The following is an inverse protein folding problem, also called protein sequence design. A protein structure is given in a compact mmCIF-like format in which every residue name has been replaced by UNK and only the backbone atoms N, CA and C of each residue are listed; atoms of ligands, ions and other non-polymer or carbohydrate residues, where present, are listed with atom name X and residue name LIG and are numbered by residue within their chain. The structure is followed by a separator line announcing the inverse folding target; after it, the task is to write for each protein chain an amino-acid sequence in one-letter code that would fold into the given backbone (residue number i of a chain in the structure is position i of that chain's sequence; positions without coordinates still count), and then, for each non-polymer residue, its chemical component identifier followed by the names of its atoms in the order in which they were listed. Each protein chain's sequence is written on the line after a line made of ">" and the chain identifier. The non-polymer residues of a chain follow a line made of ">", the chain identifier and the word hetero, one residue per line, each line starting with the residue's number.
data_IF_834511056160
#
_entry.id   IF_834511056160
#
_cell.length_a   1.000
_cell.length_b   1.000
_cell.length_c   1.000
_cell.angle_alpha   90.00
_cell.angle_beta   90.00
_cell.angle_gamma   90.00
#
_symmetry.space_group_name_H-M   'P 1'
#
loop_
_entity.id
_entity.type
_entity.pdbx_description
1 polymer ?
#
# COMPACT_ATOMS: atom_id res chain seq x y z
N UNK A 1 11.32 -29.45 19.60
CA UNK A 1 11.28 -29.05 18.57
C UNK A 1 11.43 -27.73 18.27
N UNK A 2 12.55 -27.29 17.19
CA UNK A 2 12.83 -25.87 17.03
C UNK A 2 11.02 -25.00 16.05
N UNK A 3 10.93 -24.15 15.73
CA UNK A 3 9.62 -23.42 15.42
C UNK A 3 9.95 -23.63 13.35
N UNK A 4 11.44 -23.26 13.93
CA UNK A 4 11.61 -23.61 12.41
C UNK A 4 11.19 -24.94 11.02
N UNK A 5 11.08 -26.27 11.97
CA UNK A 5 10.65 -27.56 11.51
C UNK A 5 9.76 -27.41 11.56
N UNK A 6 8.34 -26.38 11.74
CA UNK A 6 7.08 -26.40 11.71
C UNK A 6 6.68 -25.40 10.00
N UNK A 7 7.90 -24.88 9.65
CA UNK A 7 7.49 -23.96 8.91
C UNK A 7 7.82 -24.66 7.23
N UNK A 8 8.39 -25.29 7.74
CA UNK A 8 8.84 -26.05 6.34
C UNK A 8 8.09 -27.71 5.74
N UNK A 9 7.63 -27.79 6.33
CA UNK A 9 6.78 -29.05 6.24
C UNK A 9 4.93 -28.74 6.29
N UNK A 10 4.60 -28.92 5.16
CA UNK A 10 2.93 -28.41 5.39
C UNK A 10 2.51 -29.20 6.67
N UNK A 11 1.79 -28.92 8.06
CA UNK A 11 1.47 -29.51 8.87
C UNK A 11 0.34 -29.85 9.12
N UNK A 12 -0.53 -30.97 9.43
CA UNK A 12 -1.78 -31.38 9.49
C UNK A 12 -2.40 -30.51 10.56
N UNK A 13 -3.68 -29.76 10.48
CA UNK A 13 -4.45 -28.83 11.02
C UNK A 13 -4.52 -29.67 12.47
N UNK A 14 -4.76 -31.02 12.59
CA UNK A 14 -4.75 -31.80 13.67
C UNK A 14 -3.28 -31.74 14.81
N UNK A 15 -2.33 -31.48 13.85
CA UNK A 15 -1.06 -31.53 14.64
C UNK A 15 -0.94 -29.79 15.28
N UNK A 16 -1.53 -28.82 14.67
CA UNK A 16 -1.67 -27.39 14.77
C UNK A 16 -2.27 -27.08 16.23
N UNK A 17 -3.57 -28.09 15.96
CA UNK A 17 -4.22 -27.79 17.42
C UNK A 17 -4.19 -28.51 18.74
N UNK A 18 -2.72 -29.61 18.59
CA UNK A 18 -2.40 -30.27 19.60
C UNK A 18 -0.70 -29.47 20.01
N UNK A 19 -0.30 -28.79 18.99
CA UNK A 19 0.48 -27.89 19.47
C UNK A 19 0.27 -26.25 20.22
N UNK A 20 -1.22 -25.85 19.91
CA UNK A 20 -1.37 -24.77 19.96
C UNK A 20 -1.67 -25.11 21.32
N UNK A 21 -2.31 -26.53 22.10
CA UNK A 21 -2.54 -26.46 23.42
C UNK A 21 -1.42 -26.50 24.68
N UNK A 22 0.07 -26.82 24.12
CA UNK A 22 1.37 -26.64 24.46
C UNK A 22 1.65 -25.05 24.85
N UNK A 23 1.15 -24.09 24.25
CA UNK A 23 1.51 -22.83 23.86
C UNK A 23 0.95 -22.48 25.25
N UNK A 24 1.52 -21.36 26.04
CA UNK A 24 0.74 -20.97 27.53
C UNK A 24 -0.31 -19.58 27.05
N UNK A 25 -0.74 -19.70 27.32
CA UNK A 25 -2.22 -18.53 26.96
C UNK A 25 -1.17 -17.19 27.25
N UNK A 26 -1.39 -16.09 25.83
CA UNK A 26 -0.38 -14.77 26.12
C UNK A 26 -1.10 -14.12 27.45
N UNK A 27 -0.49 -12.98 28.01
CA UNK A 27 -1.40 -12.08 28.98
C UNK A 27 -2.15 -11.46 28.15
N UNK A 28 -3.12 -10.73 28.94
CA UNK A 28 -4.36 -10.24 28.50
C UNK A 28 -3.47 -9.16 27.92
N UNK A 29 -2.86 -8.07 28.17
CA UNK A 29 -1.80 -6.79 28.04
C UNK A 29 -1.81 -7.40 26.86
N UNK A 30 -0.77 -8.14 26.02
CA UNK A 30 -0.36 -8.47 24.79
C UNK A 30 -1.25 -9.02 23.98
N UNK A 31 -2.29 -9.55 24.47
CA UNK A 31 -3.85 -9.81 22.89
C UNK A 31 -4.48 -8.21 22.94
N UNK A 32 -4.49 -7.50 24.29
CA UNK A 32 -5.20 -6.46 23.75
C UNK A 32 -4.22 -5.32 22.79
N UNK A 33 -2.89 -5.06 22.86
CA UNK A 33 -1.72 -4.52 22.10
C UNK A 33 -1.75 -5.08 20.75
N UNK A 34 -1.88 -6.30 20.60
CA UNK A 34 -2.18 -7.00 19.22
C UNK A 34 -3.39 -6.79 18.61
N UNK A 35 -4.57 -7.07 19.77
CA UNK A 35 -5.97 -6.18 18.97
C UNK A 35 -5.49 -5.04 18.58
N UNK A 36 -5.13 -3.90 19.03
CA UNK A 36 -5.11 -2.46 18.61
C UNK A 36 -3.97 -2.43 17.51
N UNK A 37 -3.16 -3.08 17.39
CA UNK A 37 -1.68 -3.11 16.45
C UNK A 37 -2.60 -3.67 15.08
N UNK A 38 -3.69 -4.69 15.18
CA UNK A 38 -4.44 -5.49 13.76
C UNK A 38 -5.34 -4.49 13.46
N UNK A 39 -6.26 -3.38 14.80
CA UNK A 39 -7.09 -2.75 14.51
C UNK A 39 -6.35 -1.52 13.64
N UNK A 40 -5.10 -1.13 13.98
CA UNK A 40 -4.48 -0.02 13.20
C UNK A 40 -4.30 -0.36 12.18
N UNK A 41 -3.65 -1.59 11.71
CA UNK A 41 -3.59 -2.49 10.30
C UNK A 41 -4.49 -2.34 9.84
N UNK A 42 -5.89 -2.97 10.42
CA UNK A 42 -6.96 -3.13 9.72
C UNK A 42 -7.91 -1.82 9.04
N UNK A 43 -7.23 -0.14 9.37
CA UNK A 43 -8.09 0.82 9.37
C UNK A 43 -8.18 0.88 8.24
N UNK A 44 -8.88 0.46 7.45
CA UNK A 44 -9.34 0.67 6.05
C UNK A 44 -7.28 0.94 5.32
N UNK A 45 -7.57 -0.27 3.91
CA UNK A 45 -7.83 0.33 2.20
C UNK A 45 -8.40 1.14 2.18
N UNK A 46 -8.56 2.75 2.26
CA UNK A 46 -9.04 3.46 2.08
C UNK A 46 -9.88 3.68 0.91
N UNK A 47 -10.95 3.45 0.65
CA UNK A 47 -11.39 3.28 -1.23
C UNK A 47 -10.22 3.63 -1.84
N UNK A 48 -9.54 3.69 -2.63
CA UNK A 48 -8.09 4.18 -3.41
C UNK A 48 -8.56 4.93 -3.73
N UNK A 49 -8.77 6.14 -3.84
CA UNK A 49 -8.60 7.40 -5.06
C UNK A 49 -7.78 7.69 -5.65
N UNK A 50 -8.38 7.41 -6.43
CA UNK A 50 -7.58 6.33 -7.72
C UNK A 50 -6.30 7.82 -7.82
N UNK A 51 -4.75 7.92 -8.55
CA UNK A 51 -3.85 8.52 -7.86
C UNK A 51 -4.38 9.59 -8.88
N UNK A 52 -3.96 11.31 -8.78
CA UNK A 52 -4.36 11.98 -9.25
C UNK A 52 -3.83 11.96 -11.07
N UNK A 53 -2.63 11.24 -11.17
CA UNK A 53 -1.86 11.40 -11.66
C UNK A 53 -2.57 10.15 -13.40
N UNK A 54 -3.68 9.31 -12.90
CA UNK A 54 -4.21 8.17 -13.46
C UNK A 54 -6.09 8.33 -13.55
N UNK A 55 -6.27 9.75 -12.73
CA UNK A 55 -7.77 10.21 -13.37
C UNK A 55 -7.98 10.84 -15.01
N UNK A 56 -6.82 11.12 -15.52
CA UNK A 56 -7.23 11.75 -16.98
C UNK A 56 -7.27 10.01 -17.51
N UNK A 57 -6.32 9.14 -18.11
CA UNK A 57 -6.24 8.16 -18.12
C UNK A 57 -7.20 7.39 -17.86
N UNK A 58 -7.74 7.16 -16.92
CA UNK A 58 -8.86 6.35 -16.35
C UNK A 58 -10.41 6.72 -17.03
N UNK A 59 -10.07 8.20 -17.59
CA UNK A 59 -11.61 8.62 -18.11
C UNK A 59 -11.46 8.35 -19.66
N UNK A 60 -10.09 7.63 -20.01
CA UNK A 60 -10.03 8.03 -21.66
C UNK A 60 -9.65 6.17 -22.17
N UNK A 61 -9.81 5.43 -20.75
CA UNK A 61 -9.33 3.99 -21.25
C UNK A 61 -9.93 3.65 -21.83
N UNK A 62 -11.59 3.38 -21.70
CA UNK A 62 -12.16 3.00 -23.10
C UNK A 62 -12.68 3.91 -24.04
N UNK A 63 -11.60 3.21 -25.04
CA UNK A 63 -11.37 3.71 -26.58
C UNK A 63 -12.71 2.93 -27.52
N UNK A 64 -13.68 2.92 -27.06
CA UNK A 64 -14.92 2.74 -28.28
C UNK A 64 -16.14 3.54 -27.91
N UNK A 65 -15.93 4.35 -26.92
CA UNK A 65 -16.06 5.78 -26.53
C UNK A 65 -15.85 6.79 -27.15
N UNK A 66 -14.88 6.91 -28.60
CA UNK A 66 -14.59 8.41 -28.75
C UNK A 66 -15.57 9.67 -28.82
N UNK A 67 -15.09 10.63 -28.95
CA UNK A 67 -15.98 11.68 -28.80
C UNK A 67 -16.72 12.08 -29.79
N UNK A 68 -17.97 12.55 -30.11
CA UNK A 68 -18.95 12.72 -31.30
C UNK A 68 -18.12 13.35 -32.33
N UNK A 69 -18.24 13.12 -33.74
CA UNK A 69 -17.40 13.46 -34.89
C UNK A 69 -17.62 14.98 -34.95
N UNK A 70 -16.78 15.95 -34.53
CA UNK A 70 -17.01 17.25 -35.61
C UNK A 70 -16.51 17.36 -36.59
N UNK A 71 -17.02 18.67 -37.40
CA UNK A 71 -16.01 19.31 -38.52
C UNK A 71 -15.97 20.70 -38.38
N UNK A 72 -14.80 21.04 -38.58
CA UNK A 72 -14.69 22.64 -38.63
C UNK A 72 -14.34 23.23 -40.36
N UNK A 73 -15.03 22.31 -40.86
CA UNK A 73 -15.29 22.62 -42.60
C UNK A 73 -16.48 23.38 -42.62
N UNK A 74 -16.32 24.78 -43.26
CA UNK A 74 -17.62 25.35 -43.29
C UNK A 74 -18.52 25.01 -44.62
N UNK A 75 -19.65 25.15 -44.44
CA UNK A 75 -20.98 24.99 -45.89
C UNK A 75 -21.13 23.21 -45.61
N UNK A 76 -21.89 22.70 -47.27
CA UNK A 76 -22.52 21.53 -46.64
C UNK A 76 -21.33 19.98 -46.87
N UNK A 77 -20.37 20.58 -46.87
CA UNK A 77 -19.43 19.72 -46.42
C UNK A 77 -19.11 19.05 -45.21
N UNK A 78 -19.56 19.89 -44.33
CA UNK A 78 -19.17 19.58 -43.10
C UNK A 78 -19.87 18.52 -42.67
N UNK A 79 -21.18 19.31 -42.28
CA UNK A 79 -22.33 18.20 -41.98
C UNK A 79 -22.55 16.76 -43.14
N UNK A 80 -21.68 16.89 -44.60
CA UNK A 80 -21.64 15.29 -45.09
C UNK A 80 -20.71 14.23 -44.50
N UNK A 81 -19.88 15.07 -44.24
CA UNK A 81 -18.31 14.45 -43.75
C UNK A 81 -18.93 13.77 -41.92
N UNK A 82 -19.63 14.27 -41.05
CA UNK A 82 -20.00 14.39 -40.44
C UNK A 82 -21.00 12.71 -39.85
N UNK A 83 -21.82 12.69 -41.15
CA UNK A 83 -22.70 11.94 -41.20
C UNK A 83 -22.25 10.66 -41.68
N UNK A 84 -21.21 11.19 -42.77
CA UNK A 84 -20.58 9.96 -43.26
C UNK A 84 -19.86 9.24 -42.00
N UNK A 85 -18.95 9.94 -41.23
CA UNK A 85 -18.32 9.19 -39.88
C UNK A 85 -19.22 8.81 -38.97
N UNK A 86 -20.14 9.41 -38.58
CA UNK A 86 -21.52 8.38 -38.02
C UNK A 86 -22.13 7.25 -38.55
N UNK A 87 -22.42 7.48 -39.54
CA UNK A 87 -22.69 5.76 -40.47
C UNK A 87 -21.62 4.52 -40.31
N UNK A 88 -20.42 5.27 -40.90
CA UNK A 88 -19.66 4.42 -40.60
C UNK A 88 -19.31 3.78 -39.12
N UNK A 89 -19.01 4.76 -37.99
CA UNK A 89 -19.27 4.66 -36.64
C UNK A 89 -20.46 3.44 -36.42
N UNK A 90 -21.26 3.64 -36.55
CA UNK A 90 -22.86 3.19 -36.68
C UNK A 90 -22.40 1.26 -37.21
N UNK A 91 -22.00 1.14 -38.43
CA UNK A 91 -21.74 -0.08 -39.41
C UNK A 91 -21.03 -0.52 -38.77
N UNK A 92 -19.40 0.17 -38.17
CA UNK A 92 -18.40 -0.58 -38.07
C UNK A 92 -18.55 -1.06 -36.33
N UNK A 93 -19.19 -0.18 -35.32
CA UNK A 93 -19.30 -0.40 -33.48
C UNK A 93 -19.16 -2.10 -33.34
N UNK A 94 -19.78 -2.82 -33.91
CA UNK A 94 -19.52 -4.27 -33.78
C UNK A 94 -18.22 -4.69 -33.53
N UNK A 95 -17.52 -4.51 -34.88
CA UNK A 95 -16.41 -4.77 -34.84
C UNK A 95 -14.92 -4.00 -33.95
N UNK A 96 -15.15 -2.26 -33.91
CA UNK A 96 -14.76 -1.69 -33.18
C UNK A 96 -14.49 -2.52 -32.18
N UNK A 97 -15.93 -2.57 -31.33
CA UNK A 97 -16.00 -2.83 -29.77
C UNK A 97 -15.11 -4.34 -29.53
N UNK A 98 -15.09 -5.42 -30.73
CA UNK A 98 -14.40 -6.24 -30.34
C UNK A 98 -13.02 -6.68 -30.57
N UNK A 99 -12.21 -5.46 -31.77
CA UNK A 99 -10.97 -5.40 -31.75
C UNK A 99 -10.65 -4.52 -30.67
N UNK A 100 -11.17 -3.26 -29.97
CA UNK A 100 -11.37 -2.64 -28.61
C UNK A 100 -11.17 -3.45 -27.35
N UNK A 101 -11.79 -4.53 -27.48
CA UNK A 101 -12.02 -5.25 -26.23
C UNK A 101 -10.92 -5.73 -25.52
N UNK A 102 -10.00 -5.98 -26.12
CA UNK A 102 -8.57 -6.53 -25.67
C UNK A 102 -7.81 -5.52 -25.29
N UNK A 103 -7.71 -4.06 -26.06
CA UNK A 103 -7.51 -3.03 -25.35
C UNK A 103 -7.39 -1.88 -24.76
N UNK A 104 -9.34 -2.19 -24.08
CA UNK A 104 -9.41 -1.45 -22.89
C UNK A 104 -9.78 -2.79 -21.91
N UNK A 105 -9.62 -4.08 -21.43
CA UNK A 105 -9.14 -5.47 -20.96
C UNK A 105 -7.64 -4.97 -20.78
N UNK A 106 -7.09 -4.60 -21.17
CA UNK A 106 -5.27 -4.29 -21.19
C UNK A 106 -5.42 -3.03 -20.27
N UNK A 107 -5.86 -1.76 -21.15
CA UNK A 107 -5.88 -0.43 -20.56
C UNK A 107 -6.38 -0.52 -18.68
N UNK A 108 -7.13 -1.57 -18.20
CA UNK A 108 -7.51 -1.52 -17.15
C UNK A 108 -7.10 -1.84 -16.31
N UNK A 109 -6.37 -3.20 -16.81
CA UNK A 109 -5.20 -3.97 -15.96
C UNK A 109 -3.80 -3.09 -15.66
N UNK A 110 -3.38 -2.46 -16.66
CA UNK A 110 -2.12 -1.47 -16.38
C UNK A 110 -2.88 -0.72 -15.38
N UNK A 111 -3.57 0.04 -15.47
CA UNK A 111 -3.95 1.01 -14.87
C UNK A 111 -4.40 0.99 -13.26
N UNK A 112 -5.05 -0.44 -13.10
CA UNK A 112 -5.32 -1.32 -11.66
C UNK A 112 -3.43 -0.99 -11.35
N UNK A 113 -2.96 -1.86 -12.49
CA UNK A 113 -1.57 -2.25 -11.72
C UNK A 113 -0.39 -0.99 -11.52
N UNK A 114 -0.74 0.40 -12.07
CA UNK A 114 0.17 1.24 -11.53
C UNK A 114 -0.68 1.94 -10.65
N UNK A 115 -1.69 2.02 -10.38
CA UNK A 115 -2.73 2.24 -8.71
C UNK A 115 -2.08 1.67 -7.79
N UNK A 116 -2.09 0.23 -7.86
CA UNK A 116 -1.17 -0.31 -6.66
C UNK A 116 0.13 -0.03 -6.19
N UNK A 117 0.94 0.03 -7.63
CA UNK A 117 2.39 0.28 -7.37
C UNK A 117 2.68 1.61 -6.88
N UNK A 118 1.58 2.58 -7.33
CA UNK A 118 1.60 4.01 -6.77
C UNK A 118 1.47 3.79 -4.84
N UNK A 119 0.35 3.35 -4.26
CA UNK A 119 -0.02 2.76 -3.22
C UNK A 119 1.11 2.18 -2.57
N UNK A 120 2.27 1.20 -3.18
CA UNK A 120 2.84 0.68 -2.20
C UNK A 120 4.36 1.50 -2.14
N UNK A 121 4.61 2.29 -3.24
CA UNK A 121 5.48 3.19 -3.55
C UNK A 121 5.21 4.45 -2.13
N UNK A 122 4.22 5.35 -2.01
CA UNK A 122 3.84 5.84 -0.70
C UNK A 122 3.80 5.33 0.66
N UNK A 123 3.54 3.63 0.98
CA UNK A 123 3.64 2.82 1.73
C UNK A 123 5.30 2.89 2.09
N UNK A 124 5.99 2.29 1.69
CA UNK A 124 7.94 2.42 1.16
C UNK A 124 7.96 3.58 2.03
N UNK A 125 7.77 4.94 1.16
CA UNK A 125 8.06 6.54 1.59
C UNK A 125 7.77 6.63 2.94
N UNK A 126 6.52 5.97 3.15
CA UNK A 126 6.41 6.44 5.19
C UNK A 126 6.99 5.86 5.59
N UNK A 127 7.54 4.37 5.66
CA UNK A 127 8.11 3.33 6.17
C UNK A 127 9.64 3.67 6.66
N UNK A 128 10.07 4.26 5.35
CA UNK A 128 11.39 4.79 4.87
C UNK A 128 11.41 6.00 5.81
N UNK A 129 10.44 6.85 5.86
CA UNK A 129 10.77 8.11 6.58
C UNK A 129 11.02 8.05 8.31
N UNK A 130 9.45 7.09 8.63
CA UNK A 130 9.49 6.61 9.75
C UNK A 130 10.90 5.96 10.53
N UNK A 131 11.71 4.84 9.66
CA UNK A 131 12.64 4.12 9.98
C UNK A 131 14.22 5.32 10.57
N UNK A 132 13.67 6.22 9.10
CA UNK A 132 14.75 7.37 9.22
C UNK A 132 14.95 8.36 10.92
N UNK A 133 13.81 8.04 10.87
CA UNK A 133 13.55 9.07 12.29
C UNK A 133 13.81 7.87 13.45
N UNK A 134 13.26 6.93 13.62
CA UNK A 134 14.15 5.81 14.28
C UNK A 134 15.67 5.87 14.45
N UNK A 135 16.40 5.71 13.48
CA UNK A 135 17.74 5.63 13.56
C UNK A 135 18.28 6.61 14.19
N UNK A 136 18.00 7.88 13.42
CA UNK A 136 18.18 9.22 14.19
C UNK A 136 18.15 9.49 15.71
N UNK A 137 16.66 9.24 16.03
CA UNK A 137 16.83 8.53 17.25
C UNK A 137 17.93 8.13 18.13
N UNK A 138 18.01 6.68 17.54
CA UNK A 138 19.12 5.87 18.51
C UNK A 138 20.20 6.41 18.15
N UNK A 139 20.84 7.06 17.37
CA UNK A 139 21.92 7.38 17.33
C UNK A 139 22.16 8.80 18.06
N UNK A 140 20.90 10.24 18.19
CA UNK A 140 21.38 10.85 18.86
C UNK A 140 21.22 10.29 20.72
N UNK A 141 20.67 8.99 20.51
CA UNK A 141 21.19 8.37 22.22
C UNK A 141 21.70 7.96 22.53
N UNK A 142 22.62 7.43 21.56
CA UNK A 142 24.26 6.97 21.70
C UNK A 142 25.31 8.20 21.70
N UNK A 143 25.33 9.02 20.92
CA UNK A 143 25.86 10.42 21.17
C UNK A 143 25.76 11.23 22.26
N UNK A 144 24.70 11.26 23.19
CA UNK A 144 24.63 11.47 24.75
C UNK A 144 25.68 10.61 25.46
N UNK A 145 26.79 11.40 25.98
CA UNK A 145 27.62 10.74 27.03
C UNK A 145 26.72 10.37 27.86
N UNK A 146 27.17 9.07 28.64
CA UNK A 146 26.39 8.45 29.65
C UNK A 146 26.54 8.88 30.65
N UNK A 147 26.47 10.11 31.63
CA UNK A 147 27.20 10.83 32.31
C UNK A 147 27.12 9.94 33.49
N UNK A 148 28.34 9.41 33.91
CA UNK A 148 28.78 8.32 34.92
C UNK A 148 27.74 8.41 36.10
N UNK A 149 27.46 7.43 37.09
CA UNK A 149 26.73 7.95 37.89
C UNK A 149 27.44 8.55 38.57
N UNK A 150 26.88 9.72 39.57
CA UNK A 150 27.30 10.49 40.77
C UNK A 150 28.00 9.86 41.86
N UNK A 151 29.60 10.21 42.35
CA UNK A 151 29.80 9.19 43.22
C UNK A 151 29.19 9.62 44.59
N UNK A 152 28.14 8.16 44.93
CA UNK A 152 27.83 8.10 45.67
C UNK A 152 28.87 8.81 47.45
N UNK A 153 28.12 9.52 47.88
CA UNK A 153 28.95 10.60 49.16
C UNK A 153 28.94 9.02 49.77
N UNK A 154 30.86 8.53 49.63
CA UNK A 154 31.35 7.64 51.05
C UNK A 154 31.08 8.60 52.75
N UNK A 155 30.82 7.41 53.13
CA UNK A 155 30.39 7.10 54.53
C UNK A 155 31.42 8.27 55.37
N UNK A 156 31.15 8.91 56.15
CA UNK A 156 32.25 9.95 56.69
C UNK A 156 33.15 8.98 57.45
N UNK A 157 34.50 9.16 57.44
CA UNK A 157 35.14 8.40 58.22
C UNK A 157 35.42 9.86 59.56
N UNK A 158 34.63 9.22 60.57
CA UNK A 158 34.72 9.51 61.92
C UNK A 158 35.96 9.63 62.12
N UNK A 159 36.53 10.77 62.61
CA UNK A 159 37.70 10.52 63.18
C UNK A 159 37.40 10.54 64.67
N UNK A 160 37.80 9.22 65.10
CA UNK A 160 38.12 9.17 66.64
C UNK A 160 39.62 9.79 67.17
N UNK A 161 39.46 10.98 67.37
CA UNK A 161 40.64 11.45 68.40
C UNK A 161 39.96 11.92 69.83
N UNK A 162 40.88 11.56 70.70
CA UNK A 162 41.09 11.70 72.20
C UNK A 162 40.50 10.11 72.59
#
# INVERSE_FOLDING_TARGET
>A
MRPEELLSTSPSPERLAEQAREVPEPPADKLEAMRELLAASQRAQAETEWPPLLQIPRTKKDSRYAEPPTSHRTGVVGPALVTAKRAFRLVFQPFINEMLRKQVEFNEAILDSLALIYEQQREETRAQSAWRREVMARLNALEKPTEPPAPTPAPGRKRRGA
#
